data_IF_363669433808
#
_entry.id   IF_363669433808
#
_cell.length_a   1.000
_cell.length_b   1.000
_cell.length_c   1.000
_cell.angle_alpha   90.00
_cell.angle_beta   90.00
_cell.angle_gamma   90.00
#
_symmetry.space_group_name_H-M   'P 1'
#
loop_
_entity.id
_entity.type
_entity.pdbx_description
1 polymer ?
#
# COMPACT_ATOMS: atom_id res chain seq x y z
N UNK A 1 49.04 40.19 -14.68
CA UNK A 1 49.04 39.15 -13.85
C UNK A 1 48.02 38.31 -12.80
N UNK A 2 47.78 37.10 -13.63
CA UNK A 2 46.49 36.48 -13.13
C UNK A 2 47.56 35.22 -12.54
N UNK A 3 47.00 35.61 -11.26
CA UNK A 3 46.65 34.02 -10.00
C UNK A 3 45.71 32.78 -10.43
N UNK A 4 45.67 31.98 -10.91
CA UNK A 4 44.42 31.27 -10.76
C UNK A 4 44.47 30.15 -9.42
N UNK A 5 42.89 30.44 -9.04
CA UNK A 5 42.72 30.06 -7.80
C UNK A 5 42.28 28.44 -8.29
N UNK A 6 42.97 27.58 -7.17
CA UNK A 6 43.12 26.18 -7.72
C UNK A 6 42.01 25.61 -7.54
N UNK A 7 41.11 25.10 -7.80
CA UNK A 7 39.70 24.22 -7.92
C UNK A 7 40.07 23.37 -7.14
N UNK A 8 40.30 22.91 -5.37
CA UNK A 8 40.49 21.40 -5.21
C UNK A 8 39.31 20.59 -4.51
N UNK A 9 38.17 20.23 -5.88
CA UNK A 9 37.28 19.47 -5.29
C UNK A 9 37.76 18.03 -5.43
N UNK A 10 37.66 17.64 -4.43
CA UNK A 10 37.85 16.30 -3.74
C UNK A 10 36.85 15.50 -3.62
N UNK A 11 36.55 14.34 -4.30
CA UNK A 11 35.22 13.90 -4.25
C UNK A 11 34.95 13.60 -3.10
N UNK A 12 33.84 13.81 -2.59
CA UNK A 12 33.12 13.74 -1.36
C UNK A 12 32.36 12.56 -0.99
N UNK A 13 32.97 11.40 -0.53
CA UNK A 13 32.18 10.23 -0.24
C UNK A 13 31.01 10.51 -0.24
N UNK A 14 30.12 9.90 -0.73
CA UNK A 14 28.38 10.18 -0.45
C UNK A 14 28.12 9.83 0.33
N UNK A 15 28.12 10.09 1.34
CA UNK A 15 27.29 9.33 2.77
C UNK A 15 26.08 9.47 2.83
N UNK A 16 25.00 8.51 2.80
CA UNK A 16 23.57 7.88 2.31
C UNK A 16 22.99 9.34 3.29
N UNK A 17 22.24 10.32 2.71
CA UNK A 17 21.27 11.01 3.55
C UNK A 17 20.25 10.35 4.30
N UNK A 18 20.61 10.21 5.85
CA UNK A 18 20.05 9.72 6.75
C UNK A 18 19.40 11.23 7.65
N UNK A 19 17.99 10.30 8.33
CA UNK A 19 17.35 11.34 9.11
C UNK A 19 16.80 10.43 9.95
N UNK A 20 17.52 10.98 11.52
CA UNK A 20 16.87 10.12 12.70
C UNK A 20 15.84 11.22 12.98
N UNK A 21 14.20 9.42 13.39
CA UNK A 21 13.65 9.65 13.51
C UNK A 21 12.97 9.81 15.15
N UNK A 22 12.58 10.04 16.41
CA UNK A 22 11.95 9.51 17.65
C UNK A 22 10.75 9.37 17.40
N UNK A 23 9.34 8.13 17.28
CA UNK A 23 8.60 7.51 17.64
C UNK A 23 7.78 7.21 18.82
N UNK A 24 7.65 7.65 19.78
CA UNK A 24 7.40 7.16 21.02
C UNK A 24 8.64 6.41 21.92
N UNK A 25 9.03 5.01 21.62
CA UNK A 25 9.97 4.27 22.02
C UNK A 25 11.03 4.04 21.05
N UNK A 26 10.56 4.00 19.45
CA UNK A 26 11.15 3.09 18.71
C UNK A 26 11.90 4.48 18.19
N UNK A 27 13.23 3.88 17.47
CA UNK A 27 13.91 5.03 16.64
C UNK A 27 13.75 4.48 15.33
N UNK A 28 13.85 5.55 14.88
CA UNK A 28 13.51 5.58 12.95
C UNK A 28 14.77 6.04 12.51
N UNK A 29 15.74 5.16 11.76
CA UNK A 29 16.65 6.32 10.67
C UNK A 29 15.95 5.85 9.22
N UNK A 30 15.56 6.92 8.53
CA UNK A 30 15.15 7.56 7.54
C UNK A 30 16.88 7.49 6.05
N UNK A 31 16.80 6.74 5.38
CA UNK A 31 17.61 7.08 4.57
C UNK A 31 16.63 7.58 2.62
N UNK A 32 16.99 8.39 2.29
CA UNK A 32 16.61 9.39 1.16
C UNK A 32 17.06 8.70 0.35
N UNK A 33 16.56 9.00 -1.20
CA UNK A 33 17.15 9.04 -2.83
C UNK A 33 17.58 7.89 -2.83
N UNK A 34 17.37 6.37 -1.58
CA UNK A 34 17.42 5.35 -2.10
C UNK A 34 17.26 4.76 -3.55
N UNK A 35 17.80 4.09 -4.15
CA UNK A 35 17.37 2.92 -5.36
C UNK A 35 16.27 2.42 -5.67
N UNK A 36 15.37 2.03 -5.96
CA UNK A 36 14.34 1.34 -6.17
C UNK A 36 14.63 0.02 -5.70
N UNK A 37 15.94 -0.83 -6.18
CA UNK A 37 16.24 -2.15 -6.00
C UNK A 37 16.41 -2.37 -3.94
N UNK A 38 16.59 -1.32 -3.35
CA UNK A 38 16.69 -1.05 -1.79
C UNK A 38 15.30 -1.19 -1.58
N UNK A 39 14.52 -0.99 -2.09
CA UNK A 39 12.49 -0.92 -1.60
C UNK A 39 11.88 -2.29 -1.78
N UNK A 40 12.12 -2.41 -3.47
CA UNK A 40 11.88 -3.68 -4.43
C UNK A 40 12.66 -4.41 -4.32
N UNK A 41 12.75 -6.00 -5.05
CA UNK A 41 13.93 -6.66 -5.15
C UNK A 41 13.71 -6.19 -6.44
N UNK A 42 15.21 -6.36 -7.02
CA UNK A 42 15.70 -6.25 -8.60
C UNK A 42 15.08 -6.97 -9.58
N UNK A 43 14.53 -8.08 -9.26
CA UNK A 43 13.71 -9.10 -10.13
C UNK A 43 12.70 -8.35 -11.13
N UNK A 44 12.03 -7.48 -9.95
CA UNK A 44 10.78 -6.92 -10.20
C UNK A 44 10.72 -5.90 -10.87
N UNK A 45 11.83 -5.02 -10.45
CA UNK A 45 12.42 -3.99 -11.51
C UNK A 45 12.35 -4.46 -12.72
N UNK A 46 13.32 -5.36 -12.64
CA UNK A 46 13.70 -5.68 -14.38
C UNK A 46 12.60 -6.30 -15.39
N UNK A 47 11.72 -6.83 -14.38
CA UNK A 47 10.71 -7.26 -15.40
C UNK A 47 9.17 -6.13 -16.13
N UNK A 48 9.85 -4.78 -15.02
CA UNK A 48 8.63 -3.99 -15.67
C UNK A 48 9.67 -3.34 -16.07
N UNK A 49 10.87 -3.01 -16.15
CA UNK A 49 11.18 -2.34 -17.36
C UNK A 49 11.78 -2.69 -18.38
N UNK A 50 11.43 -4.33 -18.59
CA UNK A 50 11.05 -4.62 -20.50
C UNK A 50 9.71 -4.60 -20.59
N UNK A 51 8.33 -4.23 -19.92
CA UNK A 51 7.76 -3.83 -20.17
C UNK A 51 7.53 -2.76 -21.37
N UNK A 52 6.83 -3.19 -22.56
CA UNK A 52 7.22 -2.27 -23.60
C UNK A 52 6.01 -0.91 -23.54
N UNK A 53 5.03 -1.06 -22.92
CA UNK A 53 4.01 -0.54 -22.43
C UNK A 53 4.30 0.40 -20.98
N UNK A 54 4.84 0.25 -20.19
CA UNK A 54 5.51 1.16 -19.35
C UNK A 54 6.77 1.92 -20.16
N UNK A 55 7.02 2.15 -21.03
CA UNK A 55 8.09 2.88 -21.63
C UNK A 55 7.31 3.45 -22.88
N UNK A 56 5.89 3.74 -22.71
CA UNK A 56 5.50 4.43 -23.85
C UNK A 56 5.54 6.05 -23.12
N UNK A 57 5.99 7.03 -23.91
CA UNK A 57 5.95 8.35 -23.43
C UNK A 57 4.54 9.05 -23.55
N UNK A 58 4.23 9.16 -22.61
CA UNK A 58 2.82 10.34 -22.36
C UNK A 58 2.83 11.44 -23.60
N UNK A 59 1.37 11.95 -23.72
CA UNK A 59 1.41 12.67 -25.25
C UNK A 59 2.02 14.10 -24.86
N UNK A 60 1.57 14.47 -23.37
CA UNK A 60 2.11 15.57 -22.81
C UNK A 60 3.72 15.86 -23.62
N UNK A 61 4.60 15.13 -23.04
CA UNK A 61 5.85 15.20 -23.54
C UNK A 61 6.45 14.98 -24.65
N UNK A 62 5.66 14.92 -25.73
CA UNK A 62 5.69 14.91 -27.31
C UNK A 62 6.18 16.45 -27.82
N UNK A 63 6.96 16.60 -28.40
CA UNK A 63 7.96 17.66 -28.26
C UNK A 63 7.00 18.40 -29.54
N UNK A 64 6.55 17.35 -30.15
CA UNK A 64 6.25 17.62 -31.88
C UNK A 64 4.28 18.27 -31.89
N UNK A 65 3.68 17.82 -30.99
CA UNK A 65 2.45 17.73 -30.93
C UNK A 65 1.59 19.14 -30.25
N UNK A 66 2.72 20.29 -29.75
CA UNK A 66 2.14 21.85 -28.83
C UNK A 66 1.40 22.31 -30.01
N UNK A 67 0.26 22.00 -30.77
CA UNK A 67 -0.82 22.24 -31.38
C UNK A 67 -1.85 22.26 -30.30
N UNK A 68 -2.12 23.40 -29.25
CA UNK A 68 -3.24 23.60 -28.85
C UNK A 68 -4.41 23.34 -28.41
N UNK A 69 -4.35 23.31 -26.86
CA UNK A 69 -5.70 22.36 -26.20
C UNK A 69 -6.88 22.39 -27.09
N UNK A 70 -7.46 22.97 -28.18
CA UNK A 70 -8.38 22.74 -28.86
C UNK A 70 -8.38 22.00 -30.43
N UNK A 71 -7.08 21.81 -30.81
CA UNK A 71 -7.37 20.87 -32.40
C UNK A 71 -7.59 19.30 -32.00
N UNK A 72 -8.72 19.29 -32.50
CA UNK A 72 -9.31 17.95 -32.49
C UNK A 72 -8.18 17.04 -33.26
N UNK A 73 -7.08 16.48 -32.31
CA UNK A 73 -6.56 15.20 -32.47
C UNK A 73 -7.23 14.25 -32.99
N UNK A 74 -6.98 13.46 -33.87
CA UNK A 74 -7.55 12.10 -34.32
C UNK A 74 -7.29 10.77 -32.94
N UNK A 75 -8.24 10.23 -32.97
CA UNK A 75 -8.47 9.36 -31.64
C UNK A 75 -7.71 9.24 -30.85
N UNK A 76 -7.84 10.02 -29.64
CA UNK A 76 -6.30 9.79 -28.46
C UNK A 76 -6.69 8.31 -28.00
N UNK A 77 -5.14 7.57 -27.63
CA UNK A 77 -5.51 6.57 -27.02
C UNK A 77 -5.92 6.71 -25.56
N UNK A 78 -6.65 5.31 -25.16
CA UNK A 78 -7.41 5.26 -23.96
C UNK A 78 -6.25 5.83 -22.75
N UNK A 79 -5.03 5.77 -22.94
CA UNK A 79 -3.74 5.96 -21.88
C UNK A 79 -3.92 7.54 -22.12
N UNK A 80 -3.70 7.59 -23.34
CA UNK A 80 -3.48 9.72 -23.19
C UNK A 80 -4.79 10.27 -22.93
N UNK A 81 -6.16 9.98 -22.76
CA UNK A 81 -6.65 10.14 -22.15
C UNK A 81 -7.01 10.03 -20.34
N UNK A 82 -6.22 8.86 -19.89
CA UNK A 82 -5.98 9.31 -18.39
C UNK A 82 -4.96 9.87 -18.11
N UNK A 83 -3.90 9.85 -18.63
CA UNK A 83 -2.59 10.95 -18.23
C UNK A 83 -2.87 12.28 -18.16
N UNK A 84 -4.03 12.88 -19.54
CA UNK A 84 -4.86 13.92 -19.62
C UNK A 84 -5.35 14.61 -18.08
N UNK A 85 -6.22 13.04 -17.89
CA UNK A 85 -7.24 13.30 -16.43
C UNK A 85 -5.79 13.42 -15.40
N UNK A 86 -4.58 12.76 -15.56
CA UNK A 86 -3.53 12.95 -14.29
C UNK A 86 -2.92 14.69 -14.28
N UNK A 87 -2.65 14.76 -15.52
CA UNK A 87 -1.99 16.33 -15.63
C UNK A 87 -2.84 17.25 -15.46
N UNK A 88 -4.25 17.50 -15.80
CA UNK A 88 -5.25 18.10 -15.42
C UNK A 88 -5.76 18.31 -13.66
N UNK A 89 -5.29 16.58 -12.96
CA UNK A 89 -5.51 16.93 -11.40
C UNK A 89 -4.13 17.43 -11.31
N UNK A 90 -2.71 17.29 -11.52
CA UNK A 90 -1.45 17.86 -11.53
C UNK A 90 -2.01 19.50 -11.52
N UNK A 91 -2.39 19.99 -12.64
CA UNK A 91 -2.41 21.47 -12.18
C UNK A 91 -3.45 22.09 -11.48
N UNK A 92 -4.02 21.18 -10.58
CA UNK A 92 -5.16 21.97 -9.69
C UNK A 92 -4.17 21.73 -8.21
N UNK A 93 -3.03 21.04 -8.09
CA UNK A 93 -2.29 20.96 -6.85
C UNK A 93 -1.68 21.40 -6.37
N UNK A 94 -0.97 21.41 -5.05
CA UNK A 94 -0.09 22.57 -4.61
C UNK A 94 1.21 22.37 -5.76
N UNK A 95 1.81 23.68 -5.90
CA UNK A 95 3.13 23.70 -6.93
C UNK A 95 4.13 23.86 -5.40
N UNK A 96 5.28 22.61 -5.49
CA UNK A 96 6.57 22.96 -4.74
C UNK A 96 7.90 23.06 -5.47
N UNK A 97 8.82 23.99 -5.13
CA UNK A 97 9.78 24.51 -5.93
C UNK A 97 10.35 23.12 -5.38
N UNK A 98 10.79 22.70 -4.58
CA UNK A 98 11.40 21.77 -3.88
C UNK A 98 10.47 20.82 -3.52
N UNK A 99 11.23 19.77 -3.33
CA UNK A 99 10.67 18.31 -2.44
C UNK A 99 10.86 18.45 -0.87
N UNK A 100 9.95 17.32 -0.65
CA UNK A 100 9.51 17.17 0.85
C UNK A 100 10.92 17.01 1.78
N UNK A 101 12.54 16.75 0.59
CA UNK A 101 13.38 16.62 1.64
C UNK A 101 14.49 17.87 2.00
N UNK A 102 14.03 18.98 1.28
CA UNK A 102 14.41 19.92 0.99
C UNK A 102 13.80 20.94 1.86
N UNK A 103 12.53 20.85 2.61
CA UNK A 103 11.74 21.98 3.18
C UNK A 103 11.44 23.15 2.21
N UNK A 104 10.70 22.67 1.36
CA UNK A 104 10.35 23.53 0.58
C UNK A 104 9.11 24.53 0.84
N UNK A 105 8.51 25.47 0.18
CA UNK A 105 7.22 26.73 0.62
C UNK A 105 6.76 25.99 -0.55
N UNK A 106 5.01 25.85 -0.56
CA UNK A 106 3.96 25.90 -1.45
C UNK A 106 3.86 27.86 -1.99
N UNK A 107 4.09 27.67 -3.06
CA UNK A 107 3.91 29.01 -3.98
C UNK A 107 2.59 29.35 -3.93
N UNK A 108 1.52 28.43 -4.58
CA UNK A 108 0.37 28.92 -4.45
C UNK A 108 -0.65 28.92 -3.20
N UNK A 109 -1.33 29.74 -3.53
CA UNK A 109 -2.30 30.07 -1.72
C UNK A 109 -4.40 29.28 -1.82
N UNK A 110 -4.58 28.39 -2.96
CA UNK A 110 -5.78 27.76 -2.79
C UNK A 110 -6.00 26.51 -2.32
N UNK A 111 -5.78 26.52 -1.52
CA UNK A 111 -5.58 24.88 -0.64
C UNK A 111 -7.32 24.11 -0.86
N UNK A 112 -7.87 24.50 -0.43
CA UNK A 112 -9.56 23.73 -1.13
C UNK A 112 -9.37 22.74 -2.29
N UNK A 113 -10.29 21.07 -1.91
CA UNK A 113 -10.11 20.51 -2.80
C UNK A 113 -8.75 19.62 -3.53
N UNK A 114 -7.69 19.54 -2.89
CA UNK A 114 -6.44 19.17 -3.63
C UNK A 114 -6.39 17.74 -2.76
N UNK A 115 -6.97 16.96 -1.56
CA UNK A 115 -6.49 15.53 -1.31
C UNK A 115 -7.03 15.16 -2.28
N UNK A 116 -8.49 14.76 -3.30
CA UNK A 116 -8.85 14.26 -3.59
C UNK A 116 -8.10 14.35 -4.65
N UNK A 117 -8.03 15.63 -5.27
CA UNK A 117 -6.89 15.78 -6.64
C UNK A 117 -5.81 14.83 -6.32
N UNK A 118 -4.82 14.79 -5.52
CA UNK A 118 -3.42 13.88 -5.00
C UNK A 118 -3.52 12.49 -5.36
N UNK A 119 -4.50 12.14 -4.64
CA UNK A 119 -5.26 10.95 -4.33
C UNK A 119 -5.38 10.29 -5.48
N UNK A 120 -6.54 10.73 -6.73
CA UNK A 120 -6.86 11.10 -8.00
C UNK A 120 -5.58 10.58 -8.88
N UNK A 121 -4.10 11.14 -9.11
CA UNK A 121 -3.46 11.05 -9.43
C UNK A 121 -2.82 9.27 -9.13
N UNK A 122 -2.45 9.10 -8.32
CA UNK A 122 -1.99 8.03 -7.93
C UNK A 122 -3.30 6.48 -8.15
N UNK A 123 -4.48 7.12 -8.07
CA UNK A 123 -5.52 6.18 -8.49
C UNK A 123 -5.36 5.62 -9.46
N UNK A 124 -5.29 7.01 -10.74
CA UNK A 124 -4.93 6.80 -11.94
C UNK A 124 -3.37 6.12 -12.43
N UNK A 125 -2.61 6.53 -11.69
CA UNK A 125 -1.35 5.59 -12.32
C UNK A 125 -1.55 4.58 -11.74
N UNK A 126 -1.65 3.47 -10.56
CA UNK A 126 -1.82 2.70 -10.07
C UNK A 126 -2.99 1.87 -11.12
N UNK A 127 -3.72 2.44 -11.73
CA UNK A 127 -4.81 1.86 -12.80
C UNK A 127 -3.97 1.58 -13.89
N UNK A 128 -3.43 2.32 -14.17
CA UNK A 128 -2.27 2.29 -15.64
C UNK A 128 -1.92 1.24 -15.45
N UNK A 129 -0.54 1.26 -14.22
CA UNK A 129 -0.04 -0.03 -13.73
C UNK A 129 -0.67 -1.43 -13.78
N UNK A 130 -2.00 -1.48 -13.21
CA UNK A 130 -2.76 -2.40 -13.30
C UNK A 130 -3.06 -3.04 -14.77
N UNK A 131 -3.68 -2.14 -15.58
CA UNK A 131 -3.86 -2.22 -16.99
C UNK A 131 -2.75 -3.03 -17.51
N UNK A 132 -1.46 -2.08 -17.52
CA UNK A 132 -0.32 -2.43 -18.31
C UNK A 132 0.33 -3.89 -18.21
N UNK A 133 0.57 -4.15 -16.33
CA UNK A 133 0.86 -5.48 -15.93
C UNK A 133 -0.12 -6.46 -16.27
N UNK A 134 -1.45 -6.19 -16.67
CA UNK A 134 -2.43 -7.48 -15.90
C UNK A 134 -2.27 -7.44 -14.92
N UNK A 135 -1.95 -6.44 -13.40
CA UNK A 135 -1.50 -7.60 -12.13
C UNK A 135 -3.05 -7.93 -11.75
N UNK A 136 -3.64 -8.68 -12.00
CA UNK A 136 -4.67 -9.26 -11.39
C UNK A 136 -4.29 -10.57 -11.18
N UNK A 137 -4.59 -11.72 -10.26
CA UNK A 137 -4.25 -13.11 -10.21
C UNK A 137 -5.95 -13.35 -9.89
N UNK A 138 -6.37 -14.46 -11.08
CA UNK A 138 -7.45 -15.14 -10.93
C UNK A 138 -6.99 -16.38 -9.60
N UNK A 139 -8.01 -16.48 -9.09
CA UNK A 139 -7.80 -17.59 -8.24
C UNK A 139 -8.53 -18.84 -8.52
N UNK A 140 -8.06 -19.99 -8.81
CA UNK A 140 -8.43 -21.41 -9.19
C UNK A 140 -9.63 -21.62 -8.30
N UNK A 141 -9.35 -21.46 -7.16
CA UNK A 141 -10.47 -22.26 -6.54
C UNK A 141 -12.18 -21.33 -6.51
N UNK A 142 -12.06 -20.07 -6.83
CA UNK A 142 -13.57 -19.16 -6.56
C UNK A 142 -13.67 -17.92 -7.86
N UNK A 143 -13.26 -18.64 -8.88
CA UNK A 143 -13.41 -17.71 -10.21
C UNK A 143 -13.46 -16.25 -10.32
N UNK A 144 -12.61 -15.88 -9.15
CA UNK A 144 -12.33 -14.36 -8.39
C UNK A 144 -11.36 -13.62 -8.61
N UNK A 145 -11.03 -12.68 -8.93
CA UNK A 145 -9.79 -11.62 -8.97
C UNK A 145 -9.24 -10.68 -8.68
N UNK A 146 -8.23 -11.30 -7.67
CA UNK A 146 -7.76 -10.38 -7.08
C UNK A 146 -6.97 -8.93 -7.54
N UNK A 147 -7.43 -7.99 -7.01
CA UNK A 147 -6.73 -6.60 -7.69
C UNK A 147 -6.44 -5.35 -6.70
N UNK A 148 -5.34 -4.61 -7.12
CA UNK A 148 -5.35 -3.58 -6.34
C UNK A 148 -5.91 -2.38 -6.49
N UNK A 149 -6.76 -2.05 -5.93
CA UNK A 149 -7.51 -1.12 -6.45
C UNK A 149 -7.22 0.44 -5.46
N UNK A 150 -6.92 1.58 -5.92
CA UNK A 150 -6.50 2.30 -5.12
C UNK A 150 -7.75 3.29 -4.59
N UNK A 151 -8.24 3.10 -3.18
CA UNK A 151 -9.34 3.76 -2.78
C UNK A 151 -9.07 4.76 -2.08
N UNK A 152 -10.05 5.71 -1.91
CA UNK A 152 -10.19 7.33 -1.20
C UNK A 152 -10.68 6.38 -0.24
N UNK A 153 -10.24 6.40 1.07
CA UNK A 153 -10.78 6.16 2.21
C UNK A 153 -10.58 7.87 3.42
N UNK A 154 -11.79 8.47 2.94
CA UNK A 154 -12.16 9.39 3.75
C UNK A 154 -12.40 9.05 5.31
N UNK A 155 -11.57 9.51 6.36
CA UNK A 155 -11.45 9.38 7.88
C UNK A 155 -10.80 7.89 8.00
N UNK A 156 -10.03 7.30 7.38
CA UNK A 156 -9.19 6.09 8.38
C UNK A 156 -8.25 6.77 9.09
N UNK A 157 -8.33 6.46 10.37
CA UNK A 157 -7.67 7.08 11.54
C UNK A 157 -6.95 5.74 11.79
N UNK A 158 -5.58 6.57 11.60
CA UNK A 158 -4.28 4.88 12.21
C UNK A 158 -4.31 4.94 13.42
N UNK A 159 -4.98 3.24 13.98
CA UNK A 159 -4.50 2.89 15.25
C UNK A 159 -3.40 1.90 15.70
N UNK A 160 -2.59 2.72 16.74
CA UNK A 160 -1.14 1.56 16.58
C UNK A 160 -1.09 1.72 18.06
N UNK A 161 0.06 0.89 18.86
CA UNK A 161 -0.07 0.59 20.03
C UNK A 161 1.60 0.81 20.64
N UNK A 162 2.21 2.00 21.20
CA UNK A 162 3.83 1.72 21.44
C UNK A 162 3.21 2.14 23.09
N UNK A 163 4.23 1.18 23.81
CA UNK A 163 4.88 1.33 25.20
C UNK A 163 5.28 0.38 25.94
N UNK A 164 6.85 0.49 26.60
CA UNK A 164 7.08 -0.50 27.43
C UNK A 164 6.65 -0.49 28.95
N UNK A 165 5.80 -1.05 29.90
CA UNK A 165 5.42 -0.73 31.07
C UNK A 165 3.98 -0.10 31.24
N UNK A 166 3.87 0.38 32.73
CA UNK A 166 2.43 0.10 33.39
C UNK A 166 1.62 1.12 32.99
N UNK A 167 1.30 1.92 31.69
CA UNK A 167 0.51 2.38 30.68
C UNK A 167 0.64 2.02 29.46
N UNK A 168 -0.39 0.73 28.89
CA UNK A 168 0.20 0.77 27.68
C UNK A 168 -1.26 1.38 27.36
N UNK A 169 -0.96 1.75 25.82
CA UNK A 169 -1.99 3.05 25.72
C UNK A 169 -2.16 2.76 23.69
N UNK A 170 -3.69 2.96 23.42
CA UNK A 170 -3.47 3.16 22.16
C UNK A 170 -3.15 4.31 21.68
N UNK A 171 -2.34 4.43 20.59
CA UNK A 171 -2.37 5.98 20.28
C UNK A 171 -2.44 5.94 18.56
N UNK A 172 -3.11 7.26 18.62
CA UNK A 172 -3.95 7.55 17.72
C UNK A 172 -2.71 8.16 16.73
N UNK A 173 -2.78 7.53 15.53
CA UNK A 173 -2.06 7.03 14.27
C UNK A 173 -2.38 9.06 13.66
N UNK A 174 -1.78 9.42 12.98
CA UNK A 174 -2.06 10.24 11.58
C UNK A 174 -3.19 10.04 10.87
N UNK A 175 -4.49 10.41 10.15
CA UNK A 175 -4.89 10.56 9.27
C UNK A 175 -3.90 10.47 7.61
N UNK A 176 -4.51 9.17 7.11
CA UNK A 176 -4.03 8.85 5.57
C UNK A 176 -4.94 9.81 5.03
N UNK A 177 -4.46 9.66 3.70
CA UNK A 177 -5.17 10.35 2.51
C UNK A 177 -6.27 9.45 1.86
N UNK A 178 -5.87 7.98 1.97
CA UNK A 178 -6.52 6.91 0.96
C UNK A 178 -5.78 5.27 1.35
N UNK A 179 -5.64 4.53 0.47
CA UNK A 179 -5.18 3.25 0.86
C UNK A 179 -4.99 2.62 -1.13
N UNK A 180 -4.34 1.89 -1.38
CA UNK A 180 -4.02 1.19 -1.96
C UNK A 180 -4.05 -0.22 -1.30
N UNK A 181 -5.56 -0.40 -1.96
CA UNK A 181 -7.03 -1.63 -1.09
C UNK A 181 -6.37 -3.04 -2.03
N UNK A 182 -5.96 -4.02 -1.44
CA UNK A 182 -6.56 -5.48 -2.16
C UNK A 182 -8.02 -5.33 -2.41
N UNK A 183 -8.73 -5.38 -3.66
CA UNK A 183 -10.18 -5.60 -3.83
C UNK A 183 -10.63 -7.00 -4.08
N UNK A 184 -10.98 -7.72 -3.82
CA UNK A 184 -11.44 -9.19 -4.27
C UNK A 184 -12.96 -8.62 -5.45
N UNK A 185 -12.59 -8.65 -6.69
CA UNK A 185 -13.51 -8.28 -7.31
C UNK A 185 -14.34 -10.00 -8.03
N UNK A 186 -15.37 -10.17 -7.93
CA UNK A 186 -16.02 -11.30 -9.02
C UNK A 186 -15.98 -11.05 -10.56
N UNK A 187 -15.72 -12.03 -10.76
CA UNK A 187 -15.27 -12.42 -12.82
C UNK A 187 -16.76 -11.54 -13.11
N UNK A 188 -16.85 -10.62 -14.21
CA UNK A 188 -17.92 -9.97 -14.50
C UNK A 188 -19.07 -10.91 -15.15
N UNK A 189 -18.32 -11.82 -15.94
CA UNK A 189 -19.33 -12.71 -16.51
C UNK A 189 -20.12 -14.43 -15.34
N UNK A 190 -19.93 -13.75 -14.21
CA UNK A 190 -21.09 -13.64 -13.45
C UNK A 190 -22.50 -13.91 -13.01
N UNK A 191 -23.07 -12.76 -13.46
CA UNK A 191 -24.15 -12.58 -13.20
C UNK A 191 -25.42 -13.47 -13.49
N UNK A 192 -24.71 -14.81 -14.05
CA UNK A 192 -26.16 -15.42 -14.44
C UNK A 192 -25.67 -17.24 -13.51
N UNK A 193 -24.46 -16.63 -12.26
CA UNK A 193 -24.40 -17.97 -11.23
C UNK A 193 -25.62 -17.87 -10.33
N UNK A 194 -26.30 -18.90 -10.16
CA UNK A 194 -27.02 -19.27 -8.93
C UNK A 194 -27.33 -18.33 -7.98
N UNK A 195 -27.82 -17.76 -6.80
CA UNK A 195 -27.74 -16.60 -5.45
C UNK A 195 -26.92 -17.44 -4.74
N UNK A 196 -26.79 -18.59 -4.49
CA UNK A 196 -26.01 -19.85 -3.30
C UNK A 196 -24.63 -19.98 -3.57
N UNK A 197 -24.13 -19.19 -4.93
CA UNK A 197 -23.12 -19.25 -5.31
C UNK A 197 -22.51 -17.88 -5.42
N UNK A 198 -23.00 -17.06 -5.02
CA UNK A 198 -22.46 -15.75 -4.67
C UNK A 198 -21.58 -16.13 -3.32
N UNK A 199 -19.95 -15.11 -4.10
CA UNK A 199 -19.34 -15.40 -3.14
C UNK A 199 -19.44 -14.51 -2.09
N UNK A 200 -19.06 -14.47 -0.66
CA UNK A 200 -19.45 -13.77 0.33
C UNK A 200 -18.63 -12.48 0.33
N UNK A 201 -19.19 -11.50 -0.11
CA UNK A 201 -18.58 -10.11 0.04
C UNK A 201 -17.33 -9.61 -0.76
N UNK A 202 -17.76 -7.98 -1.26
CA UNK A 202 -16.42 -7.44 -1.49
C UNK A 202 -15.03 -7.51 -0.63
N UNK A 203 -14.02 -8.23 -0.63
CA UNK A 203 -13.03 -8.33 0.62
C UNK A 203 -12.34 -6.91 0.07
N UNK A 204 -12.24 -6.03 1.05
CA UNK A 204 -11.24 -4.92 0.45
C UNK A 204 -10.56 -4.59 1.69
N UNK A 205 -9.48 -4.79 1.46
CA UNK A 205 -8.16 -5.13 2.76
C UNK A 205 -7.20 -3.88 2.13
N UNK A 206 -6.92 -2.89 3.28
CA UNK A 206 -5.76 -2.10 3.05
C UNK A 206 -4.38 -2.45 3.53
N UNK A 207 -3.97 -2.07 2.16
CA UNK A 207 -2.28 -2.46 2.18
C UNK A 207 -1.59 -1.52 2.33
N UNK A 208 -1.09 -0.70 1.53
CA UNK A 208 -0.67 0.69 1.39
C UNK A 208 -1.22 2.03 1.70
N UNK A 209 -0.72 2.48 2.77
CA UNK A 209 -1.44 4.10 3.01
C UNK A 209 -0.89 4.78 2.31
N UNK A 210 -1.60 5.86 1.70
CA UNK A 210 -1.71 7.30 0.75
C UNK A 210 -1.43 8.45 1.74
N UNK A 211 0.09 9.34 1.98
CA UNK A 211 -0.25 10.31 2.24
C UNK A 211 0.24 11.38 1.76
N UNK A 212 -0.59 12.49 1.71
CA UNK A 212 -0.48 13.37 0.85
C UNK A 212 -0.42 14.85 1.74
N UNK A 213 0.52 15.88 1.04
CA UNK A 213 0.53 17.19 1.75
C UNK A 213 -0.46 17.87 2.03
N UNK A 214 -1.20 18.09 3.09
CA UNK A 214 -2.24 19.09 3.28
C UNK A 214 -2.19 20.39 3.65
N UNK A 215 -0.83 21.00 4.24
CA UNK A 215 -0.42 22.24 4.95
C UNK A 215 0.44 22.82 3.86
N UNK A 216 0.11 23.86 3.76
CA UNK A 216 0.75 25.18 3.12
C UNK A 216 2.51 25.61 4.03
N UNK A 217 2.04 25.61 5.20
CA UNK A 217 2.98 26.09 6.09
C UNK A 217 4.28 25.05 6.53
N UNK A 218 5.21 25.08 5.94
CA UNK A 218 6.40 24.60 5.56
C UNK A 218 7.93 24.71 6.71
N UNK A 219 7.54 26.52 7.04
CA UNK A 219 8.72 27.04 7.66
C UNK A 219 9.34 27.04 9.11
N UNK A 220 9.26 25.94 9.48
CA UNK A 220 10.25 25.76 10.82
C UNK A 220 11.26 25.18 11.05
N UNK A 221 12.14 24.90 11.85
CA UNK A 221 13.32 24.05 11.67
C UNK A 221 12.69 22.76 12.78
N UNK A 222 13.41 21.91 11.81
CA UNK A 222 12.62 20.79 11.75
C UNK A 222 11.45 19.97 11.26
N UNK A 223 11.24 21.06 10.34
CA UNK A 223 9.85 20.37 9.35
C UNK A 223 9.75 18.98 8.95
N UNK A 224 10.59 19.49 7.83
CA UNK A 224 11.40 17.64 7.57
C UNK A 224 11.19 16.43 8.72
N UNK A 225 11.41 16.92 10.01
CA UNK A 225 12.06 15.66 11.28
C UNK A 225 10.45 15.66 11.12
N UNK A 226 9.27 16.14 11.62
CA UNK A 226 8.13 16.60 11.91
C UNK A 226 7.54 15.45 10.81
N UNK A 227 7.47 15.72 9.86
CA UNK A 227 6.84 15.38 8.52
C UNK A 227 7.23 13.79 8.75
N UNK A 228 8.73 13.42 8.89
CA UNK A 228 8.84 11.79 8.75
C UNK A 228 8.79 10.90 9.97
N UNK A 229 8.44 11.73 11.42
CA UNK A 229 8.36 11.22 12.34
C UNK A 229 6.67 10.82 12.13
N UNK A 230 5.64 11.61 11.35
CA UNK A 230 4.27 11.21 10.91
C UNK A 230 3.82 10.10 10.18
N UNK A 231 5.04 10.16 8.96
CA UNK A 231 5.30 8.77 7.91
C UNK A 231 5.65 7.70 8.73
N UNK A 232 6.71 7.60 9.94
CA UNK A 232 6.84 6.74 10.55
C UNK A 232 5.64 6.09 11.16
N UNK A 233 4.86 6.96 12.07
CA UNK A 233 3.85 6.51 12.84
C UNK A 233 2.89 6.15 11.76
N UNK A 234 2.89 6.74 10.46
CA UNK A 234 1.67 5.91 9.40
C UNK A 234 2.30 4.31 9.09
N UNK A 235 3.58 3.95 8.88
CA UNK A 235 4.29 2.77 8.49
C UNK A 235 3.97 2.18 9.77
N UNK A 236 4.18 2.34 11.14
CA UNK A 236 3.28 1.51 12.22
C UNK A 236 1.95 0.79 12.29
N UNK A 237 1.61 2.15 12.01
CA UNK A 237 0.17 1.61 11.63
C UNK A 237 -0.45 0.90 10.75
N UNK A 238 0.43 1.11 9.46
CA UNK A 238 0.41 -0.49 8.41
C UNK A 238 0.95 -1.84 8.82
N UNK A 239 1.57 -1.80 9.45
CA UNK A 239 2.21 -3.11 10.23
C UNK A 239 0.98 -3.70 11.28
N UNK A 240 0.41 -2.84 12.10
CA UNK A 240 -0.17 -2.98 13.00
C UNK A 240 -1.40 -3.62 12.13
N UNK A 241 -1.82 -2.90 11.28
CA UNK A 241 -2.39 -4.33 10.26
C UNK A 241 -2.49 -5.18 9.60
N UNK A 242 -1.39 -5.67 9.36
CA UNK A 242 -0.61 -6.44 8.61
C UNK A 242 -0.34 -7.43 9.74
N UNK A 243 -0.74 -7.10 11.11
CA UNK A 243 -0.35 -8.71 11.99
C UNK A 243 -1.46 -9.15 12.29
N UNK A 244 -2.92 -8.23 12.30
CA UNK A 244 -4.06 -8.70 12.41
C UNK A 244 -4.17 -10.13 11.70
N UNK A 245 -3.90 -10.50 10.96
CA UNK A 245 -4.50 -11.73 10.19
C UNK A 245 -3.33 -13.19 10.69
N UNK A 246 -2.41 -12.56 11.84
CA UNK A 246 -1.73 -13.78 12.34
C UNK A 246 -2.08 -14.45 13.49
N UNK A 247 -1.94 -15.71 13.97
CA UNK A 247 -1.93 -16.20 15.07
C UNK A 247 -1.54 -15.46 16.33
N UNK A 248 -2.15 -15.79 17.26
CA UNK A 248 -2.16 -15.30 18.79
C UNK A 248 -0.78 -15.09 19.39
N UNK A 249 0.00 -13.85 20.02
CA UNK A 249 1.35 -13.31 20.13
C UNK A 249 2.27 -14.30 21.14
N UNK A 250 1.48 -15.46 21.33
CA UNK A 250 3.10 -16.14 21.77
C UNK A 250 3.94 -17.19 21.22
N UNK A 251 3.92 -16.95 19.98
CA UNK A 251 4.45 -17.45 19.24
C UNK A 251 5.53 -15.83 18.18
N UNK A 252 6.91 -16.41 18.40
CA UNK A 252 7.70 -15.55 17.31
C UNK A 252 7.44 -15.25 15.84
N UNK A 253 6.62 -13.81 16.09
CA UNK A 253 6.03 -13.35 14.94
C UNK A 253 7.48 -13.33 13.93
N UNK A 254 6.88 -13.32 12.60
CA UNK A 254 7.60 -13.33 11.33
C UNK A 254 8.03 -11.88 10.84
N UNK A 255 8.93 -11.58 10.17
CA UNK A 255 9.83 -10.38 9.72
C UNK A 255 7.94 -9.77 9.29
N UNK A 256 7.96 -8.79 9.15
CA UNK A 256 7.08 -7.38 8.39
C UNK A 256 7.44 -6.46 7.56
N UNK A 257 6.83 -6.62 6.60
CA UNK A 257 7.02 -5.08 5.60
C UNK A 257 6.51 -4.07 5.48
N UNK A 258 6.14 -2.76 5.56
CA UNK A 258 5.56 -1.86 5.40
C UNK A 258 5.47 -0.90 4.50
N UNK A 259 5.01 -0.27 3.53
CA UNK A 259 5.07 0.36 2.44
C UNK A 259 4.17 1.84 2.76
N UNK A 260 4.69 2.69 2.04
CA UNK A 260 3.89 4.10 2.19
C UNK A 260 4.54 4.82 1.16
N UNK A 261 3.01 5.51 0.35
CA UNK A 261 2.74 5.90 -0.71
C UNK A 261 2.88 7.86 -0.68
N UNK A 262 4.02 8.39 -0.47
CA UNK A 262 3.92 9.79 0.27
C UNK A 262 3.84 11.19 -1.75
N UNK A 263 3.00 11.65 -1.20
CA UNK A 263 3.26 12.65 -2.06
C UNK A 263 2.88 14.16 -1.59
N UNK A 264 3.41 14.84 -2.12
CA UNK A 264 4.01 16.54 -2.18
C UNK A 264 4.01 17.49 -3.38
N UNK A 265 2.78 17.63 -3.39
CA UNK A 265 1.98 18.42 -4.67
C UNK A 265 2.44 17.47 -6.12
N UNK A 266 3.35 18.08 -7.06
CA UNK A 266 3.09 16.46 -8.23
C UNK A 266 4.61 15.94 -7.40
N UNK A 267 5.17 15.69 -6.19
CA UNK A 267 6.48 14.90 -6.10
C UNK A 267 5.59 13.41 -5.47
N UNK A 268 6.33 12.41 -6.50
CA UNK A 268 5.82 11.48 -5.63
C UNK A 268 7.01 10.81 -5.19
N UNK A 269 7.02 9.67 -4.05
CA UNK A 269 7.84 8.82 -3.16
C UNK A 269 7.66 7.96 -2.92
N UNK A 270 8.17 6.62 -3.17
CA UNK A 270 8.25 5.62 -1.78
C UNK A 270 8.47 5.22 -1.01
N UNK A 271 8.44 4.82 0.00
CA UNK A 271 8.88 4.42 1.28
C UNK A 271 8.76 2.67 2.04
N UNK A 272 9.67 2.27 2.47
CA UNK A 272 9.82 0.53 2.78
C UNK A 272 10.14 0.71 4.07
N UNK A 273 9.41 0.19 5.10
CA UNK A 273 10.22 -0.03 6.39
C UNK A 273 9.82 -1.86 6.61
N UNK A 274 11.35 -2.09 7.02
CA UNK A 274 11.00 -3.78 7.29
C UNK A 274 11.58 -3.64 8.75
N UNK A 275 10.56 -4.61 9.63
CA UNK A 275 10.48 -4.69 10.65
C UNK A 275 10.70 -6.42 10.60
N UNK A 276 12.35 -6.50 11.55
CA UNK A 276 12.73 -7.79 11.95
C UNK A 276 11.87 -8.61 12.32
N UNK A 277 11.41 -10.22 12.66
CA UNK A 277 10.04 -11.02 13.66
C UNK A 277 11.01 -10.45 14.99
N UNK A 278 11.65 -10.87 15.61
CA UNK A 278 11.70 -9.83 16.65
C UNK A 278 11.16 -8.84 17.39
N UNK A 279 11.73 -7.43 16.60
CA UNK A 279 11.15 -6.27 16.87
C UNK A 279 9.38 -6.57 16.26
N UNK A 280 8.94 -7.34 15.76
CA UNK A 280 7.57 -7.05 15.45
C UNK A 280 6.77 -7.76 16.55
N UNK A 281 7.09 -8.53 17.10
CA UNK A 281 6.92 -9.67 18.34
C UNK A 281 7.10 -8.31 19.71
N UNK A 282 8.33 -7.49 19.54
CA UNK A 282 8.24 -6.03 20.58
C UNK A 282 7.12 -5.40 20.35
N UNK A 283 6.45 -5.23 19.44
CA UNK A 283 5.80 -4.44 19.16
C UNK A 283 4.08 -5.02 19.08
N UNK A 284 4.18 -6.51 18.81
CA UNK A 284 2.77 -7.03 18.99
C UNK A 284 2.61 -7.49 20.47
N UNK A 285 3.65 -7.62 20.83
CA UNK A 285 3.79 -8.52 22.29
C UNK A 285 2.87 -7.99 24.05
N UNK A 286 2.08 -6.64 23.51
CA UNK A 286 1.08 -5.92 23.99
C UNK A 286 -0.09 -5.82 24.06
N UNK A 287 -0.97 -6.59 24.96
CA UNK A 287 -2.21 -7.08 25.83
C UNK A 287 -3.02 -5.39 25.64
N UNK A 288 -4.31 -5.93 24.66
CA UNK A 288 -4.95 -4.96 25.60
C UNK A 288 -6.39 -4.70 23.51
N UNK A 289 -7.18 -5.84 23.17
CA UNK A 289 -8.09 -5.42 23.06
C UNK A 289 -8.42 -5.06 21.32
N UNK A 290 -7.64 -5.60 20.34
CA UNK A 290 -8.45 -5.27 18.94
C UNK A 290 -10.47 -6.11 19.56
N UNK A 291 -10.92 -5.27 19.62
CA UNK A 291 -12.02 -5.27 19.07
C UNK A 291 -12.03 -3.80 18.12
N UNK A 292 -12.06 -4.59 16.79
CA UNK A 292 -12.45 -3.50 15.75
C UNK A 292 -13.42 -2.23 16.02
N UNK A 293 -13.36 -1.22 15.52
CA UNK A 293 -14.47 -0.02 14.70
C UNK A 293 -14.60 -1.56 13.68
N UNK A 294 -16.39 -1.68 13.75
CA UNK A 294 -17.23 -3.07 12.96
C UNK A 294 -16.75 -2.12 11.78
N UNK A 295 -15.52 -2.60 10.64
CA UNK A 295 -15.54 -2.55 8.93
C UNK A 295 -16.53 -3.45 9.34
N UNK A 296 -17.47 -4.47 8.61
CA UNK A 296 -17.65 -5.10 8.17
C UNK A 296 -16.71 -5.90 7.54
N UNK A 297 -15.44 -6.61 7.71
CA UNK A 297 -15.59 -8.45 7.60
C UNK A 297 -16.01 -8.98 7.71
N UNK A 298 -16.46 -9.94 6.55
CA UNK A 298 -17.99 -11.03 6.44
C UNK A 298 -17.61 -11.67 7.69
N UNK A 299 -17.74 -11.46 8.80
CA UNK A 299 -18.15 -12.78 10.19
C UNK A 299 -20.00 -13.28 9.79
N UNK A 300 -19.84 -14.44 9.60
CA UNK A 300 -21.17 -15.84 9.10
C UNK A 300 -21.96 -14.36 9.29
N UNK A 301 -23.12 -15.01 8.84
CA UNK A 301 -24.78 -14.63 8.52
C UNK A 301 -25.44 -15.39 9.68
N UNK A 302 -25.44 -15.14 11.24
CA UNK A 302 -25.68 -16.06 12.04
C UNK A 302 -27.11 -14.48 11.87
N UNK A 303 -28.11 -15.05 11.27
CA UNK A 303 -29.43 -15.27 11.24
C UNK A 303 -30.14 -15.46 12.72
N UNK A 304 -30.39 -14.09 13.68
CA UNK A 304 -31.06 -14.20 14.36
C UNK A 304 -32.05 -12.99 14.11
N UNK A 305 -33.44 -14.19 13.88
CA UNK A 305 -34.73 -13.75 14.29
C UNK A 305 -35.09 -12.68 15.28
N UNK A 306 -35.54 -11.73 14.88
CA UNK A 306 -36.34 -10.98 15.84
C UNK A 306 -37.97 -11.41 15.47
N UNK A 307 -38.47 -12.42 15.90
CA UNK A 307 -39.39 -12.71 16.45
C UNK A 307 -39.75 -12.73 18.09
N UNK A 308 -40.50 -11.24 18.41
CA UNK A 308 -41.85 -11.96 19.56
C UNK A 308 -41.63 -11.86 20.61
N UNK A 309 -42.33 -10.58 21.52
CA UNK A 309 -42.97 -10.60 22.87
C UNK A 309 -42.62 -11.68 23.79
N UNK A 310 -42.70 -10.85 24.94
CA UNK A 310 -43.58 -10.70 25.88
C UNK A 310 -42.80 -10.25 27.07
N UNK A 311 -43.98 -9.30 27.88
CA UNK A 311 -43.43 -8.55 28.70
C UNK A 311 -43.97 -9.78 29.86
N UNK A 312 -43.51 -10.38 31.08
CA UNK A 312 -43.61 -10.74 32.36
C UNK A 312 -42.89 -10.35 33.48
N UNK A 313 -43.30 -9.59 34.53
CA UNK A 313 -43.16 -9.68 35.98
C UNK A 313 -41.76 -10.33 36.73
N UNK A 314 -40.99 -9.19 37.25
CA UNK A 314 -40.48 -9.83 38.45
C UNK A 314 -41.18 -9.99 39.47
N UNK A 315 -40.58 -11.71 40.33
CA UNK A 315 -40.43 -10.81 41.84
C UNK A 315 -38.86 -11.67 42.21
N UNK A 316 -38.08 -11.05 43.19
CA UNK A 316 -37.78 -10.78 44.31
C UNK A 316 -37.23 -12.42 45.03
N UNK A 317 -35.99 -12.69 45.75
CA UNK A 317 -35.32 -13.29 46.50
C UNK A 317 -34.18 -13.83 46.15
N UNK A 318 -33.46 -14.68 47.20
CA UNK A 318 -31.98 -13.84 48.05
C UNK A 318 -31.05 -15.13 47.88
N UNK A 319 -29.82 -14.28 47.65
CA UNK A 319 -28.30 -15.01 47.79
C UNK A 319 -28.18 -16.15 49.22
N UNK A 320 -27.33 -17.27 48.97
CA UNK A 320 -26.90 -17.32 50.30
C UNK A 320 -25.49 -16.98 50.04
N UNK A 321 -24.60 -16.61 51.29
CA UNK A 321 -23.35 -16.19 51.49
C UNK A 321 -22.51 -17.67 51.50
N UNK A 322 -21.47 -18.01 50.63
CA UNK A 322 -20.58 -19.02 50.72
C UNK A 322 -19.09 -18.51 51.64
N UNK A 323 -18.50 -18.81 52.09
CA UNK A 323 -17.07 -18.55 52.70
C UNK A 323 -16.33 -19.21 52.18
N UNK A 324 -15.71 -19.13 51.44
CA UNK A 324 -14.22 -19.72 51.23
C UNK A 324 -13.24 -19.24 51.60
N UNK A 325 -12.72 -20.05 53.48
CA UNK A 325 -11.37 -19.80 53.59
C UNK A 325 -10.68 -20.78 53.17
N UNK A 326 -9.26 -20.24 52.10
CA UNK A 326 -8.17 -21.24 51.60
C UNK A 326 -7.30 -21.75 53.10
N UNK A 327 -7.24 -22.92 52.96
CA UNK A 327 -6.19 -24.39 53.11
C UNK A 327 -5.00 -23.55 52.75
N UNK A 328 -3.56 -23.13 53.65
CA UNK A 328 -2.12 -23.55 53.28
C UNK A 328 -1.75 -24.82 53.45
N UNK A 329 -1.29 -24.87 52.21
CA UNK A 329 -0.65 -26.15 52.02
C UNK A 329 0.98 -25.34 52.58
N UNK A 330 2.04 -26.30 52.75
CA UNK A 330 3.13 -25.52 53.09
C UNK A 330 4.02 -26.53 52.08
N UNK A 331 4.15 -25.76 51.45
CA UNK A 331 5.55 -26.69 50.56
C UNK A 331 6.15 -25.13 49.12
N UNK A 332 6.74 -24.29 49.92
CA UNK A 332 7.14 -22.64 49.12
C UNK A 332 8.47 -23.34 48.81
N UNK A 333 9.46 -23.25 47.46
CA UNK A 333 10.20 -22.96 47.26
C UNK A 333 10.85 -21.54 47.63
N UNK A 334 12.40 -21.65 48.05
CA UNK A 334 12.65 -19.93 48.66
C UNK A 334 12.87 -18.79 47.77
N UNK A 335 12.01 -18.31 47.89
CA UNK A 335 12.07 -16.79 47.40
C UNK A 335 13.32 -16.22 46.72
N UNK A 336 14.77 -16.78 47.20
CA UNK A 336 15.69 -15.83 46.50
C UNK A 336 15.80 -16.39 44.90
N UNK A 337 15.16 -17.62 44.75
CA UNK A 337 15.75 -17.94 43.36
C UNK A 337 14.72 -17.33 42.34
N UNK A 338 13.40 -16.93 42.88
CA UNK A 338 12.65 -16.40 42.23
C UNK A 338 12.96 -14.56 41.61
N UNK A 339 13.78 -13.92 43.34
CA UNK A 339 13.57 -12.59 43.07
C UNK A 339 15.07 -12.33 42.20
N UNK A 340 16.05 -13.40 42.35
CA UNK A 340 17.48 -13.67 40.69
C UNK A 340 16.80 -14.01 39.89
N UNK A 341 16.02 -14.45 39.12
CA UNK A 341 15.16 -14.51 37.85
C UNK A 341 14.48 -13.65 37.63
N UNK A 342 13.74 -12.96 38.31
CA UNK A 342 12.69 -11.69 37.72
C UNK A 342 13.83 -10.76 38.10
N UNK A 343 14.84 -10.51 38.69
CA UNK A 343 16.13 -9.39 38.45
C UNK A 343 16.52 -9.30 37.07
N UNK A 344 17.29 -10.41 36.79
CA UNK A 344 18.02 -10.85 35.65
C UNK A 344 17.06 -10.49 34.21
N UNK A 345 15.97 -11.26 34.44
CA UNK A 345 14.95 -10.72 33.61
C UNK A 345 14.32 -9.13 33.73
N UNK A 346 14.77 -8.28 34.65
CA UNK A 346 14.12 -6.97 34.56
C UNK A 346 15.21 -6.29 34.14
N UNK A 347 16.86 -6.43 34.41
CA UNK A 347 18.27 -5.99 33.89
C UNK A 347 18.27 -6.31 32.25
N UNK A 348 17.97 -7.55 32.22
CA UNK A 348 17.97 -7.61 30.67
C UNK A 348 17.21 -6.89 29.66
N UNK A 349 15.99 -7.16 30.23
CA UNK A 349 14.89 -5.85 29.90
C UNK A 349 15.42 -4.44 29.79
N UNK A 350 15.91 -3.96 30.76
CA UNK A 350 16.39 -2.39 31.16
C UNK A 350 17.48 -2.22 30.24
N UNK A 351 18.47 -3.30 30.07
CA UNK A 351 19.72 -3.10 28.85
C UNK A 351 19.11 -3.37 27.60
N UNK A 352 18.18 -4.07 27.23
CA UNK A 352 17.11 -3.85 25.97
C UNK A 352 16.32 -2.33 25.79
N UNK A 353 15.84 -1.83 27.04
CA UNK A 353 15.58 -0.75 26.60
C UNK A 353 16.41 0.57 26.58
N UNK A 354 17.45 0.78 27.15
CA UNK A 354 18.90 1.09 26.47
C UNK A 354 18.74 1.10 25.28
N UNK A 355 18.89 0.26 24.69
CA UNK A 355 18.65 0.08 23.09
C UNK A 355 17.33 -0.38 22.49
N UNK A 356 16.68 1.56 22.40
CA UNK A 356 15.98 1.56 21.51
C UNK A 356 16.17 1.10 20.14
N UNK A 357 14.90 0.24 19.48
CA UNK A 357 14.91 -0.72 18.44
C UNK A 357 15.00 -0.10 17.48
N UNK A 358 16.09 0.08 16.43
CA UNK A 358 16.37 0.85 15.41
C UNK A 358 15.63 0.29 13.99
N UNK A 359 14.49 0.75 13.39
CA UNK A 359 14.28 0.60 12.28
C UNK A 359 14.54 1.43 11.39
N UNK A 360 15.02 0.75 10.08
CA UNK A 360 15.58 1.22 9.00
C UNK A 360 14.57 2.03 8.08
N UNK A 361 14.03 2.68 7.55
CA UNK A 361 13.49 3.20 6.74
C UNK A 361 13.63 3.84 5.22
N UNK A 362 13.58 3.09 4.14
CA UNK A 362 14.59 3.08 2.93
C UNK A 362 12.99 4.05 2.29
N UNK A 363 13.74 5.56 1.43
CA UNK A 363 13.06 6.00 0.64
C UNK A 363 13.14 6.41 -0.47
N UNK A 364 12.57 6.29 -2.03
CA UNK A 364 13.09 6.60 -3.32
C UNK A 364 13.41 8.39 -3.46
N UNK A 365 14.06 8.41 -4.07
CA UNK A 365 13.99 9.68 -4.43
C UNK A 365 12.76 10.61 -4.76
N UNK A 366 12.30 11.49 -4.68
CA UNK A 366 11.10 12.48 -4.96
C UNK A 366 10.89 12.61 -6.43
N UNK A 367 10.11 11.76 -7.21
CA UNK A 367 10.12 11.59 -8.49
C UNK A 367 8.67 13.07 -8.86
N UNK A 368 9.61 13.89 -9.79
CA UNK A 368 8.39 15.03 -10.23
C UNK A 368 7.56 14.71 -11.68
N UNK A 369 6.36 14.62 -11.28
CA UNK A 369 5.30 14.27 -12.39
C UNK A 369 5.26 15.45 -13.56
N UNK A 370 5.59 16.34 -13.09
CA UNK A 370 6.34 17.04 -14.43
C UNK A 370 7.15 17.08 -15.11
N UNK A 371 7.92 16.10 -15.05
CA UNK A 371 9.46 15.73 -15.76
C UNK A 371 8.95 13.91 -16.25
N UNK A 372 9.57 14.22 -17.73
CA UNK A 372 8.81 12.92 -18.01
C UNK A 372 9.78 11.74 -17.39
N UNK A 373 11.12 11.66 -17.30
CA UNK A 373 11.77 10.64 -16.77
C UNK A 373 11.52 10.27 -15.45
N UNK A 374 10.74 11.18 -14.78
CA UNK A 374 10.64 11.17 -13.25
C UNK A 374 8.97 10.20 -13.21
N UNK A 375 8.38 10.76 -13.92
CA UNK A 375 6.86 10.79 -14.65
C UNK A 375 7.06 9.08 -14.85
N UNK A 376 8.04 8.53 -15.61
CA UNK A 376 8.07 7.07 -16.26
C UNK A 376 8.79 5.96 -14.98
N UNK A 377 9.41 6.85 -14.40
CA UNK A 377 10.05 6.12 -13.17
C UNK A 377 8.79 6.01 -11.96
N UNK A 378 8.41 6.57 -11.64
CA UNK A 378 7.15 6.66 -10.21
C UNK A 378 5.84 5.82 -10.93
N UNK A 379 5.85 5.88 -12.47
CA UNK A 379 4.98 4.85 -12.92
C UNK A 379 5.43 3.36 -12.55
N UNK A 380 6.92 3.31 -13.12
CA UNK A 380 7.72 2.11 -12.75
C UNK A 380 7.62 1.44 -11.56
N UNK A 381 7.99 2.61 -10.33
CA UNK A 381 7.66 2.00 -9.29
C UNK A 381 6.87 1.48 -8.31
N UNK A 382 5.81 2.14 -9.33
CA UNK A 382 4.40 1.67 -8.92
C UNK A 382 3.98 0.44 -9.31
N UNK A 383 4.14 -0.02 -10.33
CA UNK A 383 3.88 -1.20 -11.24
C UNK A 383 4.70 -1.80 -10.26
N UNK A 384 6.10 -1.91 -10.40
CA UNK A 384 7.00 -2.90 -9.63
C UNK A 384 6.23 -3.30 -8.29
N UNK A 385 5.84 -2.17 -7.37
CA UNK A 385 5.48 -2.53 -6.15
C UNK A 385 4.30 -3.62 -5.94
N UNK A 386 3.46 -2.82 -7.02
CA UNK A 386 2.10 -3.70 -7.12
C UNK A 386 2.55 -5.17 -7.45
N UNK A 387 3.48 -5.11 -8.46
CA UNK A 387 3.88 -6.59 -8.47
C UNK A 387 4.35 -7.37 -8.27
N UNK A 388 5.43 -6.86 -7.06
CA UNK A 388 5.59 -7.44 -5.59
C UNK A 388 4.84 -7.82 -4.62
N UNK A 389 3.94 -7.08 -4.48
CA UNK A 389 3.30 -7.30 -3.51
C UNK A 389 2.45 -8.68 -3.74
N UNK A 390 2.32 -8.88 -5.22
CA UNK A 390 1.08 -9.51 -5.66
C UNK A 390 1.43 -11.48 -5.67
N UNK A 391 3.45 -11.20 -5.80
CA UNK A 391 3.87 -12.41 -5.78
C UNK A 391 4.54 -13.59 -4.64
N UNK A 392 3.75 -13.17 -3.83
CA UNK A 392 3.58 -13.73 -2.34
C UNK A 392 5.01 -13.87 -1.70
N UNK A 393 6.05 -13.13 -2.05
CA UNK A 393 7.00 -13.19 -1.51
C UNK A 393 7.31 -12.21 -0.94
N UNK A 394 6.59 -10.67 -0.69
CA UNK A 394 6.13 -9.89 0.17
C UNK A 394 6.64 -9.96 1.85
N UNK A 395 6.68 -9.90 2.79
CA UNK A 395 6.85 -9.97 3.66
C UNK A 395 5.89 -9.48 4.86
N UNK A 396 4.22 -9.60 4.13
CA UNK A 396 2.73 -8.72 4.36
C UNK A 396 2.09 -9.59 4.90
N UNK A 397 2.04 -9.97 6.16
CA UNK A 397 1.42 -11.59 6.36
C UNK A 397 -0.08 -11.11 5.79
N UNK A 398 -1.02 -9.89 5.51
CA UNK A 398 -2.48 -9.78 5.39
C UNK A 398 -1.99 -10.56 3.71
N UNK A 399 -1.30 -10.08 3.19
CA UNK A 399 -1.08 -9.86 1.62
C UNK A 399 -0.69 -11.72 1.54
N UNK A 400 -0.27 -12.01 2.06
CA UNK A 400 -0.02 -13.74 2.04
C UNK A 400 -0.77 -14.29 2.84
N UNK A 401 -1.77 -13.76 3.78
CA UNK A 401 -2.94 -14.78 3.90
C UNK A 401 -3.96 -15.06 3.10
N UNK A 402 -3.83 -13.35 2.35
CA UNK A 402 -4.73 -13.57 1.12
C UNK A 402 -4.76 -14.80 -0.18
N UNK A 403 -3.58 -14.77 -0.68
CA UNK A 403 -2.76 -15.27 -1.20
C UNK A 403 -2.94 -16.49 -1.36
N UNK A 404 -2.71 -17.16 0.37
CA UNK A 404 -2.96 -18.22 0.44
C UNK A 404 -4.46 -18.91 0.30
N UNK A 405 -5.33 -17.44 0.70
CA UNK A 405 -7.10 -18.05 0.94
C UNK A 405 -7.62 -18.57 -1.00
N UNK A 406 -6.83 -17.37 -1.82
CA UNK A 406 -7.28 -17.47 -2.83
C UNK A 406 -5.93 -17.69 -3.80
N UNK A 407 -5.48 -19.59 -3.94
CA UNK A 407 -4.15 -19.42 -4.51
C UNK A 407 -4.80 -19.47 -5.85
N UNK A 408 -2.89 -19.06 -6.56
CA UNK A 408 -2.98 -18.88 -7.97
C UNK A 408 -2.88 -19.80 -8.59
N UNK A 409 -3.22 -20.02 -9.89
CA UNK A 409 -2.40 -21.35 -10.70
C UNK A 409 -1.70 -20.95 -11.15
N UNK A 410 -0.28 -22.22 -10.94
CA UNK A 410 0.52 -21.96 -11.29
C UNK A 410 1.31 -21.61 -12.42
N UNK A 411 0.57 -22.26 -13.34
CA UNK A 411 0.72 -21.70 -14.62
C UNK A 411 0.27 -20.27 -14.78
N UNK A 412 -0.46 -19.60 -13.88
CA UNK A 412 -0.33 -17.98 -14.11
C UNK A 412 0.56 -17.22 -13.76
N UNK A 413 1.96 -18.18 -13.15
CA UNK A 413 3.23 -17.82 -12.85
C UNK A 413 4.20 -16.99 -13.48
N UNK A 414 3.62 -15.95 -13.94
CA UNK A 414 4.33 -15.01 -15.13
C UNK A 414 5.53 -15.54 -15.60
N UNK A 415 5.10 -16.18 -16.30
CA UNK A 415 6.32 -16.79 -17.34
C UNK A 415 7.00 -15.76 -18.08
N UNK A 416 8.52 -15.34 -18.24
CA UNK A 416 8.77 -14.53 -18.60
C UNK A 416 8.53 -15.17 -20.22
N UNK A 417 7.83 -14.50 -20.83
CA UNK A 417 7.51 -14.80 -22.40
C UNK A 417 8.57 -13.77 -23.12
N UNK A 418 9.33 -12.93 -22.38
CA UNK A 418 10.56 -12.31 -23.41
C UNK A 418 11.13 -13.19 -23.79
N UNK A 419 11.90 -14.27 -23.97
CA UNK A 419 12.65 -15.26 -24.82
C UNK A 419 11.56 -15.69 -26.00
N UNK A 420 11.18 -14.95 -26.99
CA UNK A 420 10.95 -15.14 -28.19
C UNK A 420 10.66 -14.00 -29.10
N UNK A 421 10.71 -13.60 -29.80
CA UNK A 421 10.33 -12.63 -30.98
C UNK A 421 8.84 -12.40 -31.32
N UNK A 422 7.91 -12.36 -30.65
CA UNK A 422 6.94 -11.64 -30.50
C UNK A 422 6.53 -10.38 -30.38
N UNK A 423 6.15 -9.99 -31.25
CA UNK A 423 5.98 -8.17 -31.71
C UNK A 423 4.95 -8.27 -30.41
N UNK A 424 5.41 -7.21 -29.22
CA UNK A 424 5.00 -6.79 -27.80
C UNK A 424 3.22 -6.34 -27.86
N UNK A 425 2.57 -6.06 -28.84
CA UNK A 425 1.20 -6.43 -28.94
C UNK A 425 0.53 -7.86 -28.28
N UNK A 426 0.73 -9.09 -28.70
CA UNK A 426 0.86 -10.33 -28.43
C UNK A 426 0.40 -10.64 -26.54
N UNK A 427 1.18 -10.07 -26.18
CA UNK A 427 1.02 -10.32 -24.42
C UNK A 427 -0.24 -9.45 -23.80
N UNK A 428 -0.73 -8.88 -24.62
CA UNK A 428 -1.75 -7.70 -24.29
C UNK A 428 -2.77 -8.26 -24.65
N UNK A 429 -2.87 -8.72 -25.69
CA UNK A 429 -3.98 -9.81 -26.42
C UNK A 429 -4.16 -10.40 -26.05
N UNK A 430 -3.21 -11.52 -25.71
CA UNK A 430 -3.16 -12.91 -24.52
C UNK A 430 -4.18 -12.66 -23.88
N UNK A 431 -3.60 -11.64 -22.88
CA UNK A 431 -4.89 -11.42 -22.11
C UNK A 431 -6.02 -10.71 -21.76
N UNK A 432 -6.47 -10.46 -22.91
CA UNK A 432 -7.54 -9.75 -23.57
C UNK A 432 -8.24 -10.61 -24.39
N UNK A 433 -7.91 -11.94 -24.79
CA UNK A 433 -8.53 -13.10 -25.70
C UNK A 433 -8.91 -13.81 -24.15
N UNK A 434 -8.13 -14.10 -23.09
CA UNK A 434 -8.41 -14.48 -22.02
C UNK A 434 -9.87 -13.83 -21.08
N UNK A 435 -10.05 -12.81 -20.99
CA UNK A 435 -10.27 -11.77 -20.39
C UNK A 435 -11.99 -11.73 -20.87
N UNK A 436 -12.10 -11.89 -22.37
CA UNK A 436 -13.32 -11.44 -23.31
C UNK A 436 -13.68 -13.11 -23.54
N UNK A 437 -13.13 -14.19 -23.69
CA UNK A 437 -13.72 -15.44 -23.75
C UNK A 437 -13.80 -15.29 -25.53
N UNK A 438 -13.65 -13.91 -26.60
CA UNK A 438 -14.25 -14.17 -27.80
C UNK A 438 -13.28 -14.16 -28.64
N UNK A 439 -12.54 -15.13 -29.02
CA UNK A 439 -11.94 -15.78 -29.88
C UNK A 439 -12.70 -14.78 -31.10
N UNK A 440 -12.39 -14.15 -31.62
CA UNK A 440 -12.53 -13.32 -33.00
C UNK A 440 -12.60 -14.30 -34.34
N UNK A 441 -13.68 -15.59 -34.12
CA UNK A 441 -13.38 -16.04 -35.47
C UNK A 441 -13.50 -15.12 -36.47
N UNK A 442 -12.96 -14.57 -37.16
CA UNK A 442 -13.42 -13.89 -38.57
C UNK A 442 -13.78 -14.71 -39.38
N UNK A 443 -15.74 -14.77 -39.26
CA UNK A 443 -16.07 -15.17 -40.16
C UNK A 443 -15.85 -14.49 -41.61
N UNK A 444 -15.09 -14.45 -41.99
CA UNK A 444 -14.93 -14.14 -43.63
C UNK A 444 -15.70 -14.76 -44.32
N UNK A 445 -17.12 -13.96 -44.46
CA UNK A 445 -18.47 -14.26 -45.51
C UNK A 445 -18.02 -13.48 -46.65
N UNK A 446 -16.89 -14.03 -47.34
CA UNK A 446 -17.60 -13.67 -48.87
C UNK A 446 -18.78 -14.01 -49.40
N UNK A 447 -19.85 -13.04 -49.49
CA UNK A 447 -20.43 -13.28 -50.94
C UNK A 447 -21.34 -11.93 -51.44
N UNK A 448 -20.49 -11.76 -52.50
CA UNK A 448 -21.35 -11.03 -53.90
C UNK A 448 -21.90 -9.77 -53.64
N UNK A 449 -21.69 -8.79 -54.22
CA UNK A 449 -21.93 -7.91 -54.89
C UNK A 449 -23.04 -7.84 -55.72
N UNK A 450 -23.90 -7.92 -56.17
CA UNK A 450 -25.42 -8.11 -57.07
C UNK A 450 -25.40 -6.49 -57.56
N UNK A 451 -25.08 -6.72 -58.94
CA UNK A 451 -25.28 -5.74 -60.16
C UNK A 451 -26.71 -5.02 -59.71
N UNK A 452 -26.49 -3.46 -60.36
CA UNK A 452 -27.01 -2.56 -60.99
C UNK A 452 -28.33 -3.53 -61.90
N UNK A 453 -29.51 -3.05 -62.06
CA UNK A 453 -30.82 -2.74 -62.96
C UNK A 453 -31.36 -1.95 -62.45
N UNK A 454 -31.38 -1.34 -63.42
CA UNK A 454 -32.47 0.26 -63.85
C UNK A 454 -33.91 -0.51 -63.70
N UNK A 455 -34.95 0.51 -63.75
CA UNK A 455 -36.00 0.69 -64.90
C UNK A 455 -37.30 1.69 -64.21
N UNK A 456 -37.05 2.61 -64.75
CA UNK A 456 -38.08 4.03 -64.57
C UNK A 456 -38.35 4.59 -63.82
#
# INVERSE_FOLDING_TARGET
>A
MNSPASDTSQPREKGERALECDVDNLKFKVFFDQPGDKLIPLKYLKVIARTASLNRRPWLFKKDEFCRDDVVQPKRSVRDIEYKVVFRALKKNLYFRKGVFHNSVAENSQIHGRITAQTGIIQRLSKEADSLLSVHRSSSNLKCVLRLDPTLVSDFKHKFFVGKGVKPGWMHGPWVAGYLMLERSLCPDHDDLPADHKCPGHINVPLIPIDVTKSRRLETSGAVQKRFRKKCKVLLGSVMLNLRPLPARHQEQPAQEAFLIGFHGSKLHVMRCHFPGQKVSEVSSFDSIIVPPKIPLCDDAEWENENDTTDVDEPNSPSPAVSNTPLYLPGSPTPKRFFSHRLARILVKAERAERRPRLRVDVTREYDLWDEEDFLGAAKILAALQFYLFSGKTECAMVNRLLHTYPVDPEDEWTDHSDEDSDGDDVADYWREKRFGCSLNESKGKVQASSEQDWS
#
